data_IF_828505011692
#
_entry.id   IF_828505011692
#
_cell.length_a   1.000
_cell.length_b   1.000
_cell.length_c   1.000
_cell.angle_alpha   90.00
_cell.angle_beta   90.00
_cell.angle_gamma   90.00
#
_symmetry.space_group_name_H-M   'P 1'
#
loop_
_entity.id
_entity.type
_entity.pdbx_description
1 polymer ?
#
# COMPACT_ATOMS: atom_id res chain seq x y z
N UNK A 1 46.70 -26.87 -0.54
CA UNK A 1 45.60 -27.16 -1.46
C UNK A 1 44.26 -26.58 -1.01
N UNK A 2 44.33 -26.39 0.37
CA UNK A 2 43.15 -26.53 1.08
C UNK A 2 42.75 -24.15 0.84
N UNK A 3 43.67 -23.46 0.61
CA UNK A 3 44.13 -22.06 0.93
C UNK A 3 43.86 -21.92 -0.70
N UNK A 4 44.13 -22.69 -1.78
CA UNK A 4 44.03 -22.39 -3.07
C UNK A 4 42.68 -22.88 -3.32
N UNK A 5 41.85 -23.84 -3.02
CA UNK A 5 40.40 -23.83 -2.89
C UNK A 5 39.31 -22.87 -2.36
N UNK A 6 39.49 -22.25 -1.30
CA UNK A 6 39.03 -21.19 -0.12
C UNK A 6 39.27 -19.63 -1.35
N UNK A 7 40.06 -19.59 -1.95
CA UNK A 7 40.94 -18.31 -2.60
C UNK A 7 39.71 -18.14 -4.06
N UNK A 8 40.10 -19.72 -4.36
CA UNK A 8 38.94 -19.80 -5.82
C UNK A 8 37.51 -19.39 -5.22
N UNK A 9 37.04 -20.15 -4.20
CA UNK A 9 35.64 -19.57 -3.75
C UNK A 9 35.35 -18.24 -3.68
N UNK A 10 36.27 -17.68 -2.88
CA UNK A 10 36.49 -16.02 -2.98
C UNK A 10 36.65 -15.27 -3.79
N UNK A 11 37.34 -15.81 -5.15
CA UNK A 11 37.33 -15.10 -6.14
C UNK A 11 35.57 -14.99 -7.12
N UNK A 12 35.32 -16.58 -7.19
CA UNK A 12 34.25 -16.81 -7.69
C UNK A 12 32.99 -15.95 -6.87
N UNK A 13 32.86 -15.64 -5.30
CA UNK A 13 31.75 -15.31 -4.78
C UNK A 13 31.86 -13.81 -5.04
N UNK A 14 32.93 -13.41 -4.84
CA UNK A 14 33.25 -11.60 -4.89
C UNK A 14 33.27 -10.91 -6.14
N UNK A 15 34.07 -11.68 -7.14
CA UNK A 15 34.12 -11.27 -8.47
C UNK A 15 33.72 -12.17 -9.96
N UNK A 16 32.98 -13.21 -9.48
CA UNK A 16 32.05 -13.73 -9.89
C UNK A 16 30.71 -12.66 -11.13
N UNK A 17 30.76 -13.27 -11.99
CA UNK A 17 29.31 -12.51 -13.20
C UNK A 17 28.49 -13.76 -13.04
N UNK A 18 26.91 -14.12 -12.39
CA UNK A 18 26.40 -14.99 -12.86
C UNK A 18 24.89 -14.27 -13.44
N UNK A 19 24.56 -15.29 -14.29
CA UNK A 19 23.40 -14.70 -14.90
C UNK A 19 22.52 -15.94 -15.44
N UNK A 20 21.18 -15.61 -15.91
CA UNK A 20 20.96 -17.00 -17.03
C UNK A 20 20.73 -16.45 -18.20
N UNK A 21 20.58 -17.07 -19.37
CA UNK A 21 20.31 -16.81 -20.84
C UNK A 21 19.49 -17.41 -21.19
N UNK A 22 17.97 -16.68 -21.08
CA UNK A 22 17.34 -17.96 -22.12
C UNK A 22 17.25 -17.87 -23.61
N UNK A 23 17.36 -18.51 -24.57
CA UNK A 23 17.76 -18.56 -25.98
C UNK A 23 16.61 -19.53 -26.34
N UNK A 24 15.83 -18.88 -27.17
CA UNK A 24 14.80 -20.09 -27.54
C UNK A 24 15.36 -20.67 -28.56
N UNK A 25 14.87 -21.47 -29.39
CA UNK A 25 15.10 -22.28 -30.35
C UNK A 25 15.18 -21.73 -31.83
N UNK A 26 16.14 -21.16 -32.73
CA UNK A 26 16.21 -20.73 -33.80
C UNK A 26 16.66 -19.06 -33.51
N UNK A 27 16.74 -18.62 -32.27
CA UNK A 27 17.06 -16.84 -32.08
C UNK A 27 18.55 -17.30 -31.19
N UNK A 28 19.43 -15.83 -31.79
CA UNK A 28 20.68 -15.93 -31.05
C UNK A 28 20.18 -14.38 -30.01
N UNK A 29 21.05 -14.70 -28.78
CA UNK A 29 20.65 -13.99 -28.38
C UNK A 29 22.41 -13.40 -27.54
N UNK A 30 22.07 -11.80 -27.20
CA UNK A 30 23.61 -11.48 -26.86
C UNK A 30 23.28 -11.01 -25.45
N UNK A 31 22.07 -11.04 -24.65
CA UNK A 31 21.84 -10.24 -23.18
C UNK A 31 21.40 -11.31 -22.43
N UNK A 32 21.57 -11.26 -21.28
CA UNK A 32 21.12 -12.16 -19.85
C UNK A 32 21.02 -11.60 -18.88
N UNK A 33 20.15 -11.99 -18.24
CA UNK A 33 19.65 -11.92 -16.98
C UNK A 33 20.53 -12.05 -15.79
N UNK A 34 20.30 -11.15 -15.24
CA UNK A 34 22.00 -11.15 -14.01
C UNK A 34 20.78 -11.07 -12.71
N UNK A 35 21.23 -12.40 -11.74
CA UNK A 35 20.80 -12.64 -10.63
C UNK A 35 20.93 -11.25 -9.29
N UNK A 36 21.53 -10.45 -10.01
CA UNK A 36 21.53 -9.04 -9.10
C UNK A 36 20.48 -8.24 -9.29
N UNK A 37 19.79 -7.73 -8.29
CA UNK A 37 18.83 -6.93 -8.34
C UNK A 37 19.09 -5.33 -9.00
N UNK A 38 18.80 -4.52 -9.85
CA UNK A 38 19.18 -3.25 -9.98
C UNK A 38 18.21 -1.74 -9.60
N UNK A 39 18.60 -1.12 -9.00
CA UNK A 39 17.46 -0.12 -9.35
C UNK A 39 18.26 0.89 -10.63
N UNK A 40 17.14 1.19 -11.42
CA UNK A 40 17.69 2.11 -12.36
C UNK A 40 16.63 2.99 -12.44
N UNK A 41 16.91 4.82 -12.24
CA UNK A 41 16.44 5.86 -12.53
C UNK A 41 16.58 6.25 -13.34
N UNK A 42 15.41 6.79 -14.17
CA UNK A 42 15.82 7.56 -15.30
C UNK A 42 15.34 9.32 -14.71
N UNK A 43 16.00 9.87 -15.25
CA UNK A 43 15.90 11.70 -15.04
C UNK A 43 15.70 12.08 -16.36
N UNK A 44 14.57 12.67 -16.78
CA UNK A 44 13.97 13.11 -18.02
C UNK A 44 14.16 15.01 -18.04
N UNK A 45 14.29 15.27 -18.89
CA UNK A 45 14.41 16.49 -18.95
C UNK A 45 14.43 17.21 -20.41
N UNK A 46 14.37 18.97 -20.51
CA UNK A 46 14.47 19.25 -22.04
C UNK A 46 15.82 19.93 -21.53
N UNK A 47 16.85 20.19 -22.60
CA UNK A 47 17.84 20.87 -22.33
C UNK A 47 18.38 21.66 -24.09
N UNK A 48 17.50 22.88 -23.78
CA UNK A 48 17.89 24.08 -25.36
C UNK A 48 17.03 23.09 -26.27
N UNK A 49 15.83 22.51 -25.78
CA UNK A 49 14.61 22.75 -26.99
C UNK A 49 14.90 20.90 -27.34
N UNK A 50 16.20 19.80 -26.86
CA UNK A 50 15.91 18.63 -26.98
C UNK A 50 15.41 17.97 -26.05
N UNK A 51 14.81 16.81 -25.75
CA UNK A 51 14.81 15.95 -24.75
C UNK A 51 16.11 15.02 -24.42
N UNK A 52 16.20 15.34 -23.06
CA UNK A 52 17.41 14.47 -22.55
C UNK A 52 16.86 13.77 -21.75
N UNK A 53 18.18 12.64 -21.30
CA UNK A 53 17.48 11.25 -20.76
C UNK A 53 18.90 10.73 -19.38
N UNK A 54 18.81 11.34 -18.30
CA UNK A 54 19.96 10.67 -17.39
C UNK A 54 20.11 9.10 -16.54
N UNK A 55 20.56 8.47 -17.15
CA UNK A 55 19.98 7.23 -15.91
C UNK A 55 21.08 6.95 -14.91
N UNK A 56 20.74 6.62 -13.98
CA UNK A 56 21.44 6.24 -12.72
C UNK A 56 21.31 4.73 -12.61
N UNK A 57 21.84 3.81 -11.97
CA UNK A 57 21.90 2.89 -11.42
C UNK A 57 22.99 1.72 -11.00
N UNK A 58 22.31 1.17 -9.83
CA UNK A 58 23.35 0.62 -8.89
C UNK A 58 22.93 -0.54 -8.39
N UNK A 59 23.62 -1.50 -8.20
CA UNK A 59 23.20 -2.69 -7.45
C UNK A 59 22.79 -2.48 -5.79
N UNK A 60 21.32 -3.41 -5.47
CA UNK A 60 21.14 -3.17 -4.73
C UNK A 60 20.72 -4.83 -3.99
N UNK A 61 21.17 -5.05 -2.72
CA UNK A 61 20.54 -6.53 -2.00
C UNK A 61 19.25 -5.82 -1.29
N UNK A 62 18.36 -6.64 -1.80
CA UNK A 62 16.91 -6.60 -1.51
C UNK A 62 16.89 -7.47 0.10
N UNK A 63 17.03 -7.19 1.32
CA UNK A 63 17.10 -8.04 2.21
C UNK A 63 16.58 -6.59 3.39
N UNK A 64 15.60 -7.27 4.48
CA UNK A 64 15.29 -6.10 5.65
C UNK A 64 16.94 -6.53 7.11
N UNK A 65 17.85 -7.44 6.31
CA UNK A 65 18.63 -7.60 7.40
C UNK A 65 20.23 -6.91 6.94
N UNK A 66 20.23 -6.55 5.57
CA UNK A 66 20.87 -5.46 4.76
C UNK A 66 20.80 -4.00 4.57
N UNK A 67 21.41 -3.31 5.20
CA UNK A 67 21.24 -1.62 4.78
C UNK A 67 22.26 -1.10 3.75
N UNK A 68 21.36 -1.20 2.50
CA UNK A 68 22.05 -0.42 1.27
C UNK A 68 22.01 0.76 1.76
N UNK A 69 23.15 1.55 1.51
CA UNK A 69 23.77 3.14 1.78
C UNK A 69 23.83 4.03 0.73
N UNK A 70 22.67 3.64 -0.10
CA UNK A 70 23.48 4.51 -1.72
C UNK A 70 22.54 6.02 -1.60
N UNK A 71 23.48 6.51 -1.78
CA UNK A 71 23.13 8.34 -1.90
C UNK A 71 23.93 8.50 -3.32
N UNK A 72 22.95 8.77 -4.19
CA UNK A 72 23.65 9.10 -5.15
C UNK A 72 22.98 10.92 -5.44
N UNK A 73 24.02 11.79 -5.57
CA UNK A 73 23.71 13.22 -5.89
C UNK A 73 24.73 13.20 -7.11
N UNK A 74 23.59 14.00 -8.05
CA UNK A 74 24.05 14.06 -9.11
C UNK A 74 23.14 16.00 -9.72
N UNK A 75 23.69 15.99 -10.53
CA UNK A 75 23.07 17.40 -11.50
C UNK A 75 22.80 16.82 -12.81
N UNK A 76 21.24 17.52 -13.23
CA UNK A 76 21.03 17.62 -14.29
C UNK A 76 20.23 19.18 -15.02
N UNK A 77 21.23 19.34 -16.32
CA UNK A 77 20.27 20.97 -16.68
C UNK A 77 21.11 22.24 -15.51
N UNK A 78 21.56 21.56 -14.56
CA UNK A 78 22.13 22.70 -13.63
C UNK A 78 21.28 22.75 -12.32
N UNK A 79 20.28 21.55 -12.17
CA UNK A 79 19.33 21.45 -11.20
C UNK A 79 20.04 20.19 -10.26
N UNK A 80 20.30 20.12 -9.05
CA UNK A 80 21.35 19.18 -8.22
C UNK A 80 19.60 18.15 -7.75
N UNK A 81 20.19 17.31 -7.56
CA UNK A 81 18.84 16.14 -6.96
C UNK A 81 19.63 14.94 -6.55
N UNK A 82 19.15 14.53 -5.30
CA UNK A 82 19.62 13.30 -4.76
C UNK A 82 18.70 12.22 -4.82
N UNK A 83 18.86 11.03 -4.73
CA UNK A 83 18.59 9.91 -4.69
C UNK A 83 19.03 9.46 -3.38
N UNK A 84 18.41 9.43 -2.23
CA UNK A 84 18.95 7.97 -1.11
C UNK A 84 17.89 6.98 -0.34
N UNK A 85 18.53 6.07 -0.47
CA UNK A 85 17.78 4.76 0.23
C UNK A 85 17.31 5.13 1.84
N UNK A 86 16.21 4.46 2.11
CA UNK A 86 15.72 5.06 3.28
C UNK A 86 15.58 3.48 4.17
N UNK A 87 14.47 3.09 3.17
CA UNK A 87 14.01 1.26 3.75
C UNK A 87 13.81 -0.09 3.27
N UNK A 88 13.76 -0.95 3.40
CA UNK A 88 13.27 -2.21 2.43
C UNK A 88 12.17 -3.10 3.13
N UNK A 89 11.20 -2.93 3.23
CA UNK A 89 10.29 -4.21 3.58
C UNK A 89 10.20 -5.15 3.00
N UNK A 90 10.11 -6.43 3.50
CA UNK A 90 9.76 -7.66 2.89
C UNK A 90 8.31 -7.57 3.17
N UNK A 91 7.17 -8.58 2.34
CA UNK A 91 5.68 -8.78 2.56
C UNK A 91 5.19 -7.29 3.07
N UNK A 92 5.61 -5.91 2.58
CA UNK A 92 5.05 -5.19 2.95
C UNK A 92 3.09 -4.63 2.07
N UNK A 93 2.56 -4.18 2.41
CA UNK A 93 1.12 -3.63 2.01
C UNK A 93 0.62 -2.40 2.79
N UNK A 94 0.01 -1.82 1.98
CA UNK A 94 -0.61 -0.74 2.69
C UNK A 94 -1.50 -0.29 3.55
N UNK A 95 -1.01 0.37 4.47
CA UNK A 95 -2.13 0.11 5.67
C UNK A 95 -1.88 1.14 6.88
N UNK A 96 -3.07 1.41 7.59
CA UNK A 96 -3.34 2.96 8.53
C UNK A 96 -2.21 3.03 9.51
N UNK A 97 -1.55 3.86 9.39
CA UNK A 97 -0.17 4.15 10.87
C UNK A 97 -1.33 4.93 11.61
N UNK A 98 -1.17 4.96 12.92
CA UNK A 98 -2.37 5.78 13.92
C UNK A 98 -1.27 6.85 14.15
N UNK A 99 -1.49 8.21 13.83
CA UNK A 99 -1.14 9.17 14.51
C UNK A 99 -2.47 9.94 14.64
N UNK A 100 -2.29 10.85 15.71
CA UNK A 100 -3.03 11.85 16.55
C UNK A 100 -3.97 12.84 15.66
N UNK A 101 -2.63 13.50 14.74
CA UNK A 101 -2.75 14.71 14.23
C UNK A 101 -3.11 14.47 12.49
N UNK A 102 -3.58 12.78 12.30
CA UNK A 102 -4.02 12.48 10.94
C UNK A 102 -5.69 12.53 10.76
N UNK A 103 -5.63 12.21 9.66
CA UNK A 103 -7.11 12.20 9.34
C UNK A 103 -7.86 11.09 9.83
N UNK A 104 -8.75 10.77 10.07
CA UNK A 104 -9.81 10.13 10.90
C UNK A 104 -10.21 8.87 9.71
N UNK A 105 -10.25 7.78 9.97
CA UNK A 105 -10.93 6.72 8.97
C UNK A 105 -11.77 5.95 10.15
N UNK A 106 -12.93 5.20 9.67
CA UNK A 106 -13.72 4.46 9.96
C UNK A 106 -13.48 3.18 9.31
N UNK A 107 -13.20 2.11 9.82
CA UNK A 107 -13.06 0.51 9.06
C UNK A 107 -14.26 -0.14 9.33
N UNK A 108 -14.64 -0.47 8.34
CA UNK A 108 -15.70 -1.35 7.37
C UNK A 108 -14.88 -2.87 6.91
N UNK A 109 -15.87 -3.53 7.67
CA UNK A 109 -15.37 -5.11 7.11
C UNK A 109 -16.10 -6.39 6.38
N UNK A 110 -16.06 -6.33 5.31
CA UNK A 110 -16.52 -7.48 4.77
C UNK A 110 -16.88 -8.70 4.92
N UNK A 111 -17.60 -9.28 4.39
CA UNK A 111 -17.05 -10.83 4.22
C UNK A 111 -17.58 -11.10 2.34
N UNK A 112 -16.87 -11.10 1.79
CA UNK A 112 -17.45 -11.38 0.47
C UNK A 112 -16.96 -12.37 0.00
N UNK A 113 -17.45 -13.62 -0.45
CA UNK A 113 -16.95 -14.57 -1.61
C UNK A 113 -16.08 -15.75 -0.36
N UNK A 114 -16.56 -15.55 0.74
CA UNK A 114 -15.54 -16.79 1.71
C UNK A 114 -14.88 -15.98 2.01
N UNK A 115 -14.01 -14.68 1.77
CA UNK A 115 -12.97 -13.82 1.98
C UNK A 115 -13.60 -12.62 3.25
N UNK A 116 -12.30 -11.96 3.79
CA UNK A 116 -13.09 -11.08 4.50
C UNK A 116 -12.26 -10.02 3.59
N UNK A 117 -12.91 -8.99 3.43
CA UNK A 117 -11.87 -7.81 3.40
C UNK A 117 -12.37 -6.38 4.06
N UNK A 118 -11.11 -5.80 3.95
CA UNK A 118 -11.04 -4.87 5.59
C UNK A 118 -11.03 -3.33 4.33
N UNK A 119 -12.13 -2.33 4.03
CA UNK A 119 -12.42 -0.96 3.74
C UNK A 119 -11.95 0.50 4.93
N UNK A 120 -11.65 1.19 4.45
CA UNK A 120 -11.46 2.32 5.28
C UNK A 120 -11.88 3.58 4.51
N UNK A 121 -12.86 4.10 5.43
CA UNK A 121 -13.46 5.26 5.19
C UNK A 121 -13.60 6.57 6.12
N UNK A 122 -12.66 6.63 4.76
CA UNK A 122 -12.22 8.62 5.20
C UNK A 122 -13.12 9.69 5.39
N UNK A 123 -13.11 10.26 6.55
CA UNK A 123 -13.93 11.66 6.96
C UNK A 123 -13.94 12.33 5.89
N UNK A 124 -15.73 12.63 5.51
CA UNK A 124 -15.31 13.57 4.44
C UNK A 124 -15.60 13.07 3.15
N UNK A 125 -15.06 11.65 2.89
CA UNK A 125 -14.85 11.34 1.38
C UNK A 125 -16.06 10.19 1.51
N UNK A 126 -16.30 10.07 -0.05
CA UNK A 126 -17.46 8.56 -0.24
C UNK A 126 -16.11 7.37 -0.74
N UNK A 127 -16.60 6.33 -0.32
CA UNK A 127 -15.93 5.00 -0.70
C UNK A 127 -17.19 4.30 -1.41
N UNK A 128 -16.72 3.55 -2.96
CA UNK A 128 -17.89 2.47 -3.42
C UNK A 128 -17.32 0.79 -2.84
N UNK A 129 -18.38 0.24 -2.37
CA UNK A 129 -17.70 -1.14 -1.77
C UNK A 129 -18.83 -1.97 -2.45
N UNK A 130 -18.59 -2.62 -3.56
CA UNK A 130 -19.41 -3.56 -4.33
C UNK A 130 -20.59 -2.56 -4.79
N UNK A 131 -20.49 -1.16 -5.41
CA UNK A 131 -21.64 -0.60 -5.90
C UNK A 131 -22.54 -0.18 -4.97
N UNK A 132 -22.23 -0.37 -3.83
CA UNK A 132 -22.67 0.43 -2.40
C UNK A 132 -21.78 1.73 -2.00
N UNK A 133 -22.31 2.93 -2.15
CA UNK A 133 -21.52 4.29 -1.29
C UNK A 133 -21.65 4.11 0.14
N UNK A 134 -20.50 4.56 0.53
CA UNK A 134 -20.64 4.66 2.34
C UNK A 134 -19.81 6.29 2.14
N UNK A 135 -20.43 6.71 2.82
CA UNK A 135 -19.46 8.13 3.62
C UNK A 135 -19.30 8.05 5.36
N UNK A 136 -18.52 9.01 5.79
CA UNK A 136 -18.37 9.11 7.30
C UNK A 136 -18.58 11.36 7.63
N UNK A 137 -19.26 11.34 8.24
CA UNK A 137 -19.76 12.82 8.01
C UNK A 137 -19.92 13.47 7.39
N UNK A 138 -20.46 12.49 5.98
CA UNK A 138 -21.11 13.58 4.86
C UNK A 138 -22.28 13.12 4.85
N UNK A 139 -23.18 13.79 4.36
CA UNK A 139 -24.46 13.37 3.73
C UNK A 139 -24.42 13.19 2.20
N UNK A 140 -24.78 12.31 1.82
CA UNK A 140 -24.92 11.83 0.48
C UNK A 140 -26.38 11.35 -0.06
N UNK A 141 -27.09 11.53 -0.84
CA UNK A 141 -28.06 10.43 -1.64
C UNK A 141 -27.91 9.32 -2.06
N UNK A 142 -28.76 8.38 -1.71
CA UNK A 142 -28.56 7.06 -2.11
C UNK A 142 -27.22 6.41 -1.49
N UNK A 143 -26.48 7.02 -0.72
CA UNK A 143 -25.40 6.44 0.07
C UNK A 143 -25.64 5.66 1.36
N UNK A 144 -24.95 5.20 2.16
CA UNK A 144 -24.70 4.13 3.55
C UNK A 144 -24.02 5.48 4.55
N UNK A 145 -24.87 6.71 5.50
CA UNK A 145 -24.08 8.06 5.88
C UNK A 145 -24.29 7.13 7.11
N UNK A 146 -22.72 7.35 7.55
CA UNK A 146 -22.19 7.35 8.70
C UNK A 146 -22.03 8.83 9.29
N UNK A 147 -22.81 9.15 10.82
CA UNK A 147 -22.07 10.57 11.34
C UNK A 147 -21.96 9.89 12.86
N UNK A 148 -20.54 10.82 12.94
CA UNK A 148 -19.87 10.60 14.82
C UNK A 148 -20.03 11.84 14.96
N UNK A 149 -20.97 11.83 15.88
CA UNK A 149 -20.92 13.30 16.69
C UNK A 149 -20.86 13.13 18.38
N UNK A 150 -19.98 13.39 18.79
CA UNK A 150 -19.60 13.59 20.78
C UNK A 150 -19.70 11.93 20.80
N UNK A 151 -18.63 10.70 20.09
CA UNK A 151 -18.86 9.73 19.71
C UNK A 151 -19.98 8.63 20.03
N UNK A 152 -20.50 9.18 19.61
CA UNK A 152 -21.73 8.54 19.21
C UNK A 152 -21.93 8.50 17.61
N UNK A 153 -22.15 7.23 17.43
CA UNK A 153 -22.55 6.67 15.59
C UNK A 153 -23.86 6.79 15.53
N UNK A 154 -24.32 7.30 14.42
CA UNK A 154 -25.71 6.98 13.63
C UNK A 154 -25.51 6.36 12.39
N UNK A 155 -26.45 5.68 11.76
CA UNK A 155 -26.62 5.19 10.23
C UNK A 155 -28.17 5.68 9.52
N UNK A 156 -27.64 6.08 8.56
CA UNK A 156 -29.06 5.96 7.66
C UNK A 156 -28.67 5.62 6.15
N UNK A 157 -29.13 4.57 5.52
CA UNK A 157 -28.85 3.65 4.79
C UNK A 157 -30.20 3.72 3.94
N UNK A 158 -30.05 4.11 2.63
CA UNK A 158 -30.89 3.60 1.51
C UNK A 158 -31.68 2.27 1.01
N UNK A 159 -31.17 1.77 2.40
CA UNK A 159 -31.70 -0.15 2.26
C UNK A 159 -32.02 -0.35 3.69
N UNK A 160 -33.31 -0.79 3.61
CA UNK A 160 -33.41 -1.75 4.85
C UNK A 160 -33.23 -2.94 4.98
N UNK A 161 -32.71 -3.42 6.41
CA UNK A 161 -31.66 -4.62 7.08
C UNK A 161 -32.06 -4.45 8.15
N UNK A 162 -31.29 -5.83 8.60
CA UNK A 162 -30.75 -6.29 10.26
C UNK A 162 -29.73 -6.10 10.42
N UNK A 163 -29.03 -5.98 11.75
CA UNK A 163 -28.45 -6.41 12.23
C UNK A 163 -28.11 -7.02 13.63
N UNK A 164 -26.99 -8.06 13.66
CA UNK A 164 -27.25 -8.51 14.95
C UNK A 164 -26.39 -8.56 15.47
N UNK A 165 -25.95 -8.03 16.98
CA UNK A 165 -24.63 -7.92 17.94
C UNK A 165 -23.89 -8.98 17.78
N UNK A 166 -22.94 -8.72 18.09
CA UNK A 166 -22.55 -10.35 18.10
C UNK A 166 -22.04 -10.89 19.45
N UNK A 167 -21.89 -9.78 20.02
CA UNK A 167 -21.92 -10.11 21.71
C UNK A 167 -22.89 -10.44 22.77
N UNK A 168 -23.80 -10.33 22.30
CA UNK A 168 -25.25 -10.89 22.83
C UNK A 168 -26.29 -11.23 22.08
N UNK A 169 -26.35 -11.66 20.54
CA UNK A 169 -26.67 -11.84 19.39
C UNK A 169 -27.96 -10.91 19.45
N UNK A 170 -28.12 -10.07 20.29
CA UNK A 170 -29.32 -8.99 20.12
C UNK A 170 -29.35 -8.71 18.65
N UNK A 171 -31.04 -9.01 18.13
CA UNK A 171 -31.41 -8.44 16.73
C UNK A 171 -32.12 -7.02 17.11
N UNK A 172 -31.79 -6.72 15.82
CA UNK A 172 -32.58 -5.12 15.28
C UNK A 172 -32.60 -4.99 13.75
N UNK A 173 -33.66 -4.03 13.47
CA UNK A 173 -33.57 -3.55 12.11
C UNK A 173 -33.18 -2.36 11.89
N UNK A 174 -32.79 -2.26 10.92
CA UNK A 174 -32.45 -0.70 9.95
C UNK A 174 -33.33 -0.85 9.12
N UNK A 175 -34.09 0.24 9.21
CA UNK A 175 -35.06 0.99 8.27
C UNK A 175 -34.53 1.98 7.02
N UNK A 176 -34.92 1.75 5.89
CA UNK A 176 -34.29 2.73 4.78
C UNK A 176 -35.06 4.08 4.85
N UNK A 177 -34.19 4.73 4.58
CA UNK A 177 -33.60 6.36 4.92
C UNK A 177 -34.38 7.11 6.04
N UNK A 178 -33.68 6.23 7.42
CA UNK A 178 -34.48 6.46 8.69
C UNK A 178 -32.75 6.60 9.50
N UNK A 179 -32.61 7.34 9.99
CA UNK A 179 -31.31 7.32 10.79
C UNK A 179 -31.82 6.94 12.27
N UNK A 180 -30.50 5.88 12.57
CA UNK A 180 -30.76 4.55 13.94
C UNK A 180 -29.37 5.02 14.54
N UNK A 181 -29.42 4.78 15.57
CA UNK A 181 -28.25 4.51 16.43
C UNK A 181 -27.48 3.13 15.75
N UNK A 182 -25.94 3.16 15.50
CA UNK A 182 -25.51 2.08 14.86
C UNK A 182 -24.51 1.74 15.95
N UNK A 183 -24.50 0.45 15.84
CA UNK A 183 -24.01 -0.50 16.94
C UNK A 183 -23.07 -0.92 16.53
N UNK A 184 -22.06 -0.85 17.01
CA UNK A 184 -20.48 -1.21 16.89
C UNK A 184 -19.93 -3.08 16.80
N UNK A 185 -19.79 -3.51 16.43
CA UNK A 185 -19.71 -4.95 16.70
C UNK A 185 -20.42 -5.70 16.15
N UNK A 186 -21.52 -5.25 15.05
CA UNK A 186 -22.72 -6.11 14.93
C UNK A 186 -22.47 -5.94 13.43
N UNK A 187 -23.08 -7.57 12.93
CA UNK A 187 -23.12 -8.05 11.61
C UNK A 187 -24.43 -6.91 11.20
N UNK A 188 -23.92 -6.19 9.76
CA UNK A 188 -25.35 -5.54 9.59
C UNK A 188 -25.50 -6.47 8.33
N UNK A 189 -26.97 -6.88 8.18
CA UNK A 189 -27.21 -7.55 7.24
C UNK A 189 -28.33 -6.65 5.70
N UNK A 190 -27.81 -6.80 4.92
CA UNK A 190 -28.31 -5.78 3.72
C UNK A 190 -29.12 -6.72 2.20
N UNK A 191 -30.14 -6.62 1.43
CA UNK A 191 -30.33 -7.49 0.81
C UNK A 191 -29.46 -7.99 -0.43
N UNK A 192 -28.05 -7.39 -0.56
CA UNK A 192 -27.10 -7.82 -1.03
C UNK A 192 -25.92 -7.94 -0.61
N UNK A 193 -25.58 -7.73 0.56
CA UNK A 193 -24.63 -6.96 1.35
C UNK A 193 -24.39 -7.49 2.52
N UNK A 194 -23.11 -7.56 3.30
CA UNK A 194 -23.25 -7.95 5.04
C UNK A 194 -21.60 -7.09 5.08
N UNK A 195 -21.38 -6.17 6.19
CA UNK A 195 -20.71 -5.87 6.91
C UNK A 195 -20.79 -5.17 8.48
N UNK A 196 -19.79 -5.31 8.77
CA UNK A 196 -19.35 -4.94 10.25
C UNK A 196 -18.26 -3.75 10.52
N UNK A 197 -18.87 -3.30 11.48
CA UNK A 197 -18.31 -1.88 12.14
C UNK A 197 -17.31 -2.35 13.01
N UNK A 198 -16.41 -2.77 13.37
CA UNK A 198 -15.61 -3.94 14.41
C UNK A 198 -15.42 -2.43 15.43
N UNK A 199 -14.69 -1.33 15.01
CA UNK A 199 -14.00 -0.62 16.28
C UNK A 199 -14.26 1.00 16.00
N UNK A 200 -14.05 2.19 16.72
CA UNK A 200 -14.69 3.32 16.94
C UNK A 200 -13.36 3.85 15.58
N UNK A 201 -13.46 4.99 15.20
CA UNK A 201 -13.21 5.40 13.89
C UNK A 201 -11.52 5.68 14.34
N UNK A 202 -10.31 5.59 13.84
CA UNK A 202 -9.01 5.99 14.22
C UNK A 202 -8.45 7.47 13.87
N UNK A 203 -7.60 7.84 14.02
CA UNK A 203 -6.63 8.73 13.31
C UNK A 203 -5.45 8.42 12.86
N UNK A 204 -5.04 9.06 11.47
CA UNK A 204 -4.00 8.27 11.32
C UNK A 204 -3.53 8.47 9.80
N UNK A 205 -2.47 7.95 9.26
CA UNK A 205 -2.06 8.64 7.61
C UNK A 205 -1.90 7.09 6.88
N UNK A 206 -1.99 6.40 5.72
CA UNK A 206 -1.99 5.36 5.27
C UNK A 206 -0.23 4.86 4.60
N UNK A 207 0.65 4.41 5.03
CA UNK A 207 1.57 4.31 4.45
C UNK A 207 1.94 2.87 3.97
N UNK A 208 3.06 2.57 3.88
CA UNK A 208 3.14 0.84 3.41
C UNK A 208 4.21 0.39 4.25
N UNK A 209 3.41 -0.34 5.18
CA UNK A 209 3.72 -1.05 6.61
C UNK A 209 4.02 -2.88 5.74
N UNK A 210 4.78 -3.26 7.23
CA UNK A 210 5.15 -4.37 7.19
C UNK A 210 3.57 -5.46 7.48
N UNK A 211 3.44 -6.05 6.25
CA UNK A 211 1.90 -6.87 6.35
C UNK A 211 1.68 -7.91 7.60
N UNK A 212 0.94 -8.62 8.20
CA UNK A 212 0.84 -9.34 9.12
C UNK A 212 0.68 -11.16 8.53
N UNK A 213 0.15 -10.91 7.61
CA UNK A 213 0.16 -12.31 6.69
C UNK A 213 0.23 -12.62 5.26
N UNK A 214 0.75 -13.33 5.07
CA UNK A 214 1.33 -13.31 3.42
C UNK A 214 -0.37 -13.39 2.94
N UNK A 215 -0.41 -12.39 1.65
CA UNK A 215 -2.33 -12.66 1.08
C UNK A 215 -1.39 -11.57 -0.18
N UNK A 216 -2.87 -11.46 -1.13
CA UNK A 216 -2.91 -10.54 -2.16
C UNK A 216 -2.97 -9.53 -1.82
N UNK A 217 -1.88 -8.35 -2.59
CA UNK A 217 -2.01 -7.11 -2.36
C UNK A 217 -0.27 -7.12 -1.89
N UNK A 218 0.14 -7.86 -0.95
CA UNK A 218 1.59 -8.01 -0.17
C UNK A 218 2.70 -8.39 -1.58
N UNK A 219 3.47 -7.67 -1.00
CA UNK A 219 4.81 -7.03 -1.49
C UNK A 219 6.09 -6.94 -1.50
N UNK A 220 7.07 -6.75 -1.31
CA UNK A 220 8.33 -6.54 -1.55
C UNK A 220 8.58 -4.93 -1.64
N UNK A 221 8.56 -3.97 -0.50
CA UNK A 221 8.77 -2.83 -1.16
C UNK A 221 10.03 -1.81 -0.79
N UNK A 222 10.52 -0.79 -1.83
CA UNK A 222 11.79 0.02 -1.18
C UNK A 222 11.32 1.10 -1.24
N UNK A 223 11.58 1.70 -0.01
CA UNK A 223 11.31 3.36 0.09
C UNK A 223 12.52 4.31 -0.12
N UNK A 224 12.70 4.81 -1.01
CA UNK A 224 13.54 5.97 -1.35
C UNK A 224 13.26 7.37 -0.79
N UNK A 225 14.20 7.93 -0.84
CA UNK A 225 13.54 9.55 -0.93
C UNK A 225 14.42 10.31 -1.92
N UNK A 226 13.73 11.10 -2.38
CA UNK A 226 14.04 11.86 -3.98
C UNK A 226 14.21 13.54 -3.42
N UNK A 227 15.12 14.44 -3.41
CA UNK A 227 15.03 15.58 -3.54
C UNK A 227 15.58 16.25 -4.41
N UNK A 228 15.03 17.57 -4.56
CA UNK A 228 15.77 18.17 -5.84
C UNK A 228 15.91 19.63 -5.08
N UNK A 229 16.86 20.58 -5.49
CA UNK A 229 16.59 21.90 -5.04
C UNK A 229 16.37 22.43 -6.27
N UNK A 230 14.75 22.40 -6.19
CA UNK A 230 14.47 23.62 -7.09
C UNK A 230 14.26 25.05 -6.71
N UNK A 231 14.50 25.91 -7.73
CA UNK A 231 14.13 27.25 -7.37
C UNK A 231 12.72 27.69 -6.54
N UNK A 232 12.65 28.15 -5.54
CA UNK A 232 11.33 28.49 -5.17
C UNK A 232 10.19 29.73 -5.48
#
# INVERSE_FOLDING_TARGET
SFLLILFGAFVTRYFGFEGVMPIREGVTENQFLSEKTYLTVFVDGDMNGEPRRKKLQGDLLLSEHVNNTFNWKNDFNGQEFSIRYVDFLENATEGLVLDETGERYLKIVEAGDGNRHDHYLKEGELVNIHNILFSLNKEEEGAINIKLEDGLYTIDSPFSGQFMRMADQFQGSLEANTESPLQLRSLYTLPNFQFVIPEPALRGSFDIVKADTQGEGVQNALRIEVSSKGEE
#
